data_IF_953785250629
#
_entry.id   IF_953785250629
#
_cell.length_a   1.000
_cell.length_b   1.000
_cell.length_c   1.000
_cell.angle_alpha   90.00
_cell.angle_beta   90.00
_cell.angle_gamma   90.00
#
_symmetry.space_group_name_H-M   'P 1'
#
loop_
_entity.id
_entity.type
_entity.pdbx_description
1 polymer ?
#
# COMPACT_ATOMS: atom_id res chain seq x y z
N UNK A 1 -12.38 67.35 -24.52
CA UNK A 1 -12.24 65.46 -24.88
C UNK A 1 -11.10 65.06 -24.17
N UNK A 2 -11.22 64.35 -23.32
CA UNK A 2 -9.72 63.89 -22.39
C UNK A 2 -9.51 63.04 -23.47
N UNK A 3 -8.33 63.27 -23.80
CA UNK A 3 -7.06 62.50 -24.48
C UNK A 3 -6.56 61.20 -23.97
N UNK A 4 -6.12 60.16 -24.54
CA UNK A 4 -5.86 58.94 -23.72
C UNK A 4 -4.49 59.18 -23.58
N UNK A 5 -4.18 58.77 -22.00
CA UNK A 5 -3.41 59.11 -21.03
C UNK A 5 -1.87 58.52 -21.80
N UNK A 6 -1.88 57.80 -22.34
CA UNK A 6 -1.05 56.64 -23.07
C UNK A 6 -0.96 55.47 -24.01
N UNK A 7 0.30 55.45 -24.53
CA UNK A 7 -0.01 54.30 -25.40
C UNK A 7 -0.61 52.77 -25.32
N UNK A 8 -0.72 52.34 -23.80
CA UNK A 8 -0.65 51.28 -23.80
C UNK A 8 0.32 50.07 -24.10
N UNK A 9 0.30 48.70 -24.35
CA UNK A 9 0.65 47.77 -24.36
C UNK A 9 0.93 47.69 -25.88
N UNK A 10 2.77 47.99 -26.78
CA UNK A 10 2.86 48.07 -27.81
C UNK A 10 3.66 46.76 -27.97
N UNK A 11 3.18 46.24 -29.12
CA UNK A 11 4.08 45.20 -29.98
C UNK A 11 5.38 45.52 -30.19
N UNK A 12 6.74 44.81 -30.18
CA UNK A 12 7.90 45.03 -30.13
C UNK A 12 8.73 43.71 -30.95
N UNK A 13 9.60 43.65 -31.95
CA UNK A 13 10.01 42.91 -32.35
C UNK A 13 10.72 41.77 -31.50
N UNK A 14 11.18 40.36 -31.70
CA UNK A 14 11.99 39.49 -30.72
C UNK A 14 13.41 39.41 -30.81
N UNK A 15 13.78 40.94 -30.84
CA UNK A 15 15.48 40.66 -31.14
C UNK A 15 15.67 41.38 -29.91
N UNK A 16 17.25 41.53 -30.03
CA UNK A 16 17.40 42.33 -28.45
C UNK A 16 17.42 44.30 -29.11
N UNK A 17 16.84 44.55 -27.61
CA UNK A 17 16.24 45.96 -27.77
C UNK A 17 17.66 46.72 -27.48
N UNK A 18 17.87 47.68 -27.82
CA UNK A 18 19.00 48.54 -28.37
C UNK A 18 19.12 49.68 -27.18
N UNK A 19 18.12 50.30 -26.85
CA UNK A 19 18.07 51.33 -25.98
C UNK A 19 17.75 50.94 -24.85
N UNK A 20 19.07 50.96 -23.99
CA UNK A 20 19.49 50.43 -22.82
C UNK A 20 18.53 50.06 -21.76
N UNK A 21 18.20 51.76 -21.22
CA UNK A 21 16.94 51.95 -20.34
C UNK A 21 15.29 51.20 -20.84
N UNK A 22 15.10 50.95 -21.48
CA UNK A 22 14.24 50.14 -22.21
C UNK A 22 14.33 48.71 -21.89
N UNK A 23 15.80 48.00 -22.47
CA UNK A 23 15.97 46.64 -22.27
C UNK A 23 15.71 46.57 -20.63
N UNK A 24 16.72 47.29 -19.81
CA UNK A 24 16.58 47.05 -18.35
C UNK A 24 14.72 47.09 -17.95
N UNK A 25 14.04 47.62 -18.01
CA UNK A 25 12.84 47.97 -17.92
C UNK A 25 12.04 46.52 -18.29
N UNK A 26 12.34 46.02 -19.54
CA UNK A 26 11.85 44.75 -20.16
C UNK A 26 12.47 43.87 -19.33
N UNK A 27 13.50 43.96 -19.10
CA UNK A 27 14.25 42.61 -18.70
C UNK A 27 13.50 42.70 -17.06
N UNK A 28 13.25 43.64 -16.54
CA UNK A 28 13.07 43.69 -14.84
C UNK A 28 11.01 43.18 -14.98
N UNK A 29 10.61 43.59 -15.64
CA UNK A 29 9.15 43.55 -16.28
C UNK A 29 8.85 41.64 -16.43
N UNK A 30 9.73 41.25 -17.62
CA UNK A 30 9.87 39.90 -17.85
C UNK A 30 10.38 38.93 -17.29
N UNK A 31 11.08 39.24 -16.56
CA UNK A 31 11.62 37.98 -15.24
C UNK A 31 10.40 38.16 -13.98
N UNK A 32 9.91 39.32 -13.67
CA UNK A 32 8.72 39.05 -12.82
C UNK A 32 7.80 38.22 -13.15
N UNK A 33 7.12 38.63 -14.33
CA UNK A 33 6.28 37.54 -15.31
C UNK A 33 6.30 36.06 -15.44
N UNK A 34 7.97 35.96 -15.42
CA UNK A 34 8.83 34.82 -15.72
C UNK A 34 8.34 33.52 -14.53
N UNK A 35 9.11 34.66 -13.59
CA UNK A 35 9.12 34.09 -11.95
C UNK A 35 7.02 33.35 -11.68
N UNK A 36 6.31 34.48 -11.84
CA UNK A 36 4.87 34.71 -11.80
C UNK A 36 4.28 33.04 -12.15
N UNK A 37 4.87 32.64 -13.54
CA UNK A 37 4.48 31.64 -14.15
C UNK A 37 4.90 30.93 -14.16
N UNK A 38 6.30 30.91 -13.60
CA UNK A 38 6.74 29.58 -13.14
C UNK A 38 6.31 28.92 -11.88
N UNK A 39 6.18 29.62 -10.97
CA UNK A 39 5.20 29.67 -9.47
C UNK A 39 3.44 28.79 -9.80
N UNK A 40 3.22 29.60 -10.85
CA UNK A 40 1.75 28.82 -11.12
C UNK A 40 2.07 27.15 -11.73
N UNK A 41 2.97 26.87 -12.45
CA UNK A 41 3.52 25.73 -12.88
C UNK A 41 3.24 24.42 -12.15
N UNK A 42 4.58 25.32 -11.15
CA UNK A 42 4.80 24.07 -9.75
C UNK A 42 3.60 24.10 -8.79
N UNK A 43 2.49 25.10 -8.72
CA UNK A 43 1.76 25.26 -8.01
C UNK A 43 0.12 23.82 -8.93
N UNK A 44 -0.20 24.55 -9.91
CA UNK A 44 -0.88 23.59 -10.69
C UNK A 44 -0.53 22.32 -11.28
N UNK A 45 1.13 21.82 -11.31
CA UNK A 45 1.26 20.73 -12.26
C UNK A 45 2.33 19.57 -10.96
N UNK A 46 2.56 20.35 -9.61
CA UNK A 46 3.61 19.64 -8.45
C UNK A 46 4.86 19.64 -9.05
N UNK A 47 5.41 20.62 -9.79
CA UNK A 47 6.87 20.05 -10.91
C UNK A 47 7.80 21.00 -9.70
N UNK A 48 8.60 20.31 -9.86
CA UNK A 48 10.34 20.62 -9.19
C UNK A 48 11.09 21.58 -10.89
N UNK A 49 11.33 23.07 -10.47
CA UNK A 49 11.54 23.62 -11.23
C UNK A 49 12.69 24.88 -11.13
N UNK A 50 13.23 25.02 -12.37
CA UNK A 50 14.85 25.86 -11.77
C UNK A 50 14.61 27.06 -12.75
N UNK A 51 14.93 28.23 -12.83
CA UNK A 51 15.23 29.56 -13.54
C UNK A 51 16.61 29.86 -13.08
N UNK A 52 17.21 29.80 -14.14
CA UNK A 52 18.79 31.11 -13.65
C UNK A 52 18.64 32.26 -15.06
N UNK A 53 19.00 33.47 -14.22
CA UNK A 53 19.06 34.68 -15.45
C UNK A 53 20.06 35.25 -15.10
N UNK A 54 21.54 35.26 -16.15
CA UNK A 54 21.84 36.47 -15.98
C UNK A 54 22.01 38.00 -16.54
N UNK A 55 21.85 38.32 -15.76
CA UNK A 55 21.74 40.28 -16.34
C UNK A 55 24.02 40.45 -16.81
N UNK A 56 23.30 41.86 -18.31
CA UNK A 56 24.21 42.56 -18.79
C UNK A 56 24.67 42.96 -17.65
N UNK A 57 24.00 43.53 -16.36
CA UNK A 57 24.97 44.60 -14.99
C UNK A 57 25.54 43.05 -14.30
N UNK A 58 25.80 41.75 -14.89
CA UNK A 58 26.75 40.42 -14.29
C UNK A 58 26.12 40.15 -12.87
N UNK A 59 25.15 40.91 -12.46
CA UNK A 59 24.02 40.20 -11.56
C UNK A 59 23.22 38.94 -11.72
N UNK A 60 23.73 37.60 -11.07
CA UNK A 60 22.76 36.45 -11.31
C UNK A 60 21.11 36.49 -10.89
N UNK A 61 20.04 35.97 -11.41
CA UNK A 61 18.77 36.19 -10.54
C UNK A 61 18.23 34.57 -11.17
N UNK A 62 17.30 33.70 -10.12
CA UNK A 62 17.07 32.40 -9.95
C UNK A 62 15.92 32.26 -9.05
N UNK A 63 15.56 31.61 -9.54
CA UNK A 63 14.10 30.72 -9.04
C UNK A 63 14.17 29.39 -9.11
N UNK A 64 13.87 29.24 -8.30
CA UNK A 64 13.83 27.33 -7.24
C UNK A 64 12.66 26.77 -6.93
N UNK A 65 12.41 25.98 -7.08
CA UNK A 65 11.52 25.11 -6.37
C UNK A 65 12.05 23.16 -6.65
N UNK A 66 11.83 22.57 -5.54
CA UNK A 66 11.29 23.09 -3.94
C UNK A 66 12.64 23.70 -3.72
N UNK A 67 12.39 24.93 -2.91
CA UNK A 67 13.72 25.42 -2.20
C UNK A 67 14.49 24.28 -1.19
N UNK A 68 15.98 24.35 -1.04
CA UNK A 68 16.92 23.58 -0.63
C UNK A 68 16.04 23.13 1.06
N UNK A 69 15.51 24.05 1.69
CA UNK A 69 14.85 23.62 2.97
C UNK A 69 13.77 22.82 2.44
N UNK A 70 13.07 23.13 1.95
CA UNK A 70 11.98 22.44 1.65
C UNK A 70 12.36 21.01 1.38
N UNK A 71 13.60 21.21 0.37
CA UNK A 71 13.77 19.43 -0.35
C UNK A 71 14.45 18.51 1.18
N UNK A 72 15.47 19.40 2.01
CA UNK A 72 15.82 19.00 3.28
C UNK A 72 14.77 18.36 4.45
N UNK A 73 13.70 19.22 4.12
CA UNK A 73 12.17 18.71 5.10
C UNK A 73 11.91 17.47 4.92
N UNK A 74 11.88 17.47 3.55
CA UNK A 74 11.37 16.42 3.02
C UNK A 74 12.08 15.14 3.14
N UNK A 75 13.64 15.34 3.08
CA UNK A 75 14.76 14.24 2.89
C UNK A 75 14.37 13.77 4.74
N UNK A 76 14.16 14.40 5.84
CA UNK A 76 14.50 14.24 7.38
C UNK A 76 12.96 13.56 7.43
N UNK A 77 11.79 13.74 6.92
CA UNK A 77 10.75 13.36 6.84
C UNK A 77 10.50 11.97 6.36
N UNK A 78 11.30 11.10 4.96
CA UNK A 78 11.57 10.00 5.14
C UNK A 78 12.79 9.59 5.44
N UNK A 79 13.56 10.31 6.40
CA UNK A 79 14.22 9.48 7.12
C UNK A 79 13.56 8.69 8.69
N UNK A 80 12.68 9.72 8.79
CA UNK A 80 11.99 9.58 10.22
C UNK A 80 10.98 8.07 9.68
N UNK A 81 10.06 7.97 8.61
CA UNK A 81 9.19 7.25 8.28
C UNK A 81 9.96 5.86 8.42
N UNK A 82 11.67 5.91 7.73
CA UNK A 82 12.41 4.60 7.35
C UNK A 82 12.36 4.36 8.72
N UNK A 83 12.78 4.96 9.91
CA UNK A 83 13.48 4.62 10.90
C UNK A 83 12.22 3.92 11.72
N UNK A 84 10.99 4.63 11.86
CA UNK A 84 9.73 3.57 12.32
C UNK A 84 9.23 2.47 11.66
N UNK A 85 9.58 2.25 10.50
CA UNK A 85 9.77 0.70 9.35
C UNK A 85 10.45 -0.22 10.23
N UNK A 86 12.00 0.04 10.50
CA UNK A 86 12.95 -0.67 11.14
C UNK A 86 12.21 -0.88 12.48
N UNK A 87 11.50 -0.13 13.25
CA UNK A 87 11.25 -0.40 14.73
C UNK A 87 10.18 -0.94 14.46
N UNK A 88 9.14 -1.28 13.56
CA UNK A 88 7.94 -2.40 13.56
C UNK A 88 8.93 -3.77 13.13
N UNK A 89 9.30 -3.79 12.31
CA UNK A 89 10.06 -4.95 11.45
C UNK A 89 11.10 -5.38 12.52
N UNK A 90 11.86 -4.93 13.50
CA UNK A 90 12.13 -5.75 14.50
C UNK A 90 11.07 -6.29 15.81
N UNK A 91 10.37 -5.45 15.88
CA UNK A 91 8.96 -5.87 16.96
C UNK A 91 8.60 -7.51 16.27
N UNK A 92 7.93 -6.91 14.45
CA UNK A 92 7.55 -8.18 13.93
C UNK A 92 8.62 -9.38 13.99
N UNK A 93 9.77 -9.45 13.85
CA UNK A 93 10.55 -10.42 13.57
C UNK A 93 11.27 -10.93 15.00
N UNK A 94 11.05 -10.09 16.43
CA UNK A 94 10.75 -11.04 17.60
C UNK A 94 9.61 -11.54 17.80
N UNK A 95 8.50 -10.91 17.10
CA UNK A 95 7.37 -11.39 17.59
C UNK A 95 7.17 -13.30 16.75
N UNK A 96 8.04 -13.27 15.94
CA UNK A 96 7.59 -14.57 14.80
C UNK A 96 8.85 -15.28 15.61
N UNK A 97 9.89 -15.16 15.81
CA UNK A 97 10.91 -15.68 16.61
C UNK A 97 10.49 -16.27 18.19
N UNK A 98 9.42 -15.18 18.85
CA UNK A 98 9.05 -16.10 19.90
C UNK A 98 8.33 -17.13 19.62
N UNK A 99 7.27 -17.13 18.34
CA UNK A 99 6.61 -17.95 18.28
C UNK A 99 6.97 -19.14 17.77
N UNK A 100 7.91 -19.15 16.82
CA UNK A 100 9.14 -20.35 16.86
C UNK A 100 8.93 -20.71 18.15
N UNK A 101 10.03 -20.34 18.79
CA UNK A 101 10.45 -21.24 20.16
C UNK A 101 8.87 -21.47 20.60
N UNK A 102 7.78 -20.70 20.71
CA UNK A 102 6.91 -21.80 21.48
C UNK A 102 6.16 -22.72 20.77
N UNK A 103 6.31 -22.92 19.34
CA UNK A 103 5.80 -24.31 18.72
C UNK A 103 7.15 -25.25 18.78
N UNK A 104 8.35 -24.83 18.50
CA UNK A 104 9.11 -25.75 18.62
C UNK A 104 9.04 -26.29 20.28
N UNK A 105 8.88 -25.59 21.58
CA UNK A 105 8.89 -26.49 22.18
C UNK A 105 7.62 -27.07 22.77
N UNK A 106 6.52 -27.13 21.98
CA UNK A 106 5.19 -27.95 21.89
C UNK A 106 5.35 -29.30 21.56
N UNK A 107 4.74 -29.90 22.14
CA UNK A 107 4.25 -31.46 21.42
C UNK A 107 3.88 -31.21 20.26
N UNK A 108 5.18 -31.69 18.90
CA UNK A 108 3.81 -31.54 17.74
C UNK A 108 3.04 -32.88 17.71
N UNK A 109 1.55 -32.31 17.07
CA UNK A 109 0.60 -32.89 16.64
C UNK A 109 0.69 -33.83 16.26
N UNK A 110 0.18 -34.69 16.18
CA UNK A 110 0.18 -36.13 14.83
C UNK A 110 -0.05 -36.24 13.70
N UNK A 111 -1.12 -34.61 13.23
CA UNK A 111 -0.84 -34.23 11.99
C UNK A 111 0.03 -33.63 11.44
N UNK A 112 1.19 -33.31 12.16
CA UNK A 112 2.48 -32.48 12.19
C UNK A 112 3.36 -32.94 11.47
N UNK A 113 3.23 -34.43 11.77
CA UNK A 113 4.34 -35.51 11.22
C UNK A 113 4.28 -36.59 10.37
N UNK A 114 3.08 -35.32 9.11
CA UNK A 114 2.46 -36.42 8.17
C UNK A 114 3.65 -36.88 7.19
N UNK A 115 4.68 -35.94 7.30
CA UNK A 115 5.86 -36.35 6.24
C UNK A 115 6.50 -37.20 6.57
N UNK A 116 6.55 -38.25 7.63
CA UNK A 116 7.46 -38.71 8.97
C UNK A 116 6.50 -40.67 8.28
N UNK A 117 5.38 -40.53 8.28
CA UNK A 117 4.91 -41.76 7.55
C UNK A 117 5.78 -42.88 6.50
N UNK A 118 6.23 -43.97 6.93
CA UNK A 118 6.31 -44.47 6.22
C UNK A 118 4.95 -45.61 5.56
N UNK A 119 5.12 -46.15 3.89
CA UNK A 119 4.31 -46.63 3.35
C UNK A 119 3.86 -47.67 3.55
N UNK A 120 4.15 -48.08 5.10
CA UNK A 120 3.75 -49.24 5.76
C UNK A 120 2.71 -49.06 7.11
N UNK A 121 3.06 -47.11 7.64
CA UNK A 121 1.75 -46.76 8.31
C UNK A 121 0.97 -46.22 7.62
N UNK A 122 1.00 -45.70 6.24
CA UNK A 122 -0.25 -45.13 5.33
C UNK A 122 -0.98 -46.34 5.32
N UNK A 123 -0.12 -47.66 5.02
CA UNK A 123 -1.48 -48.76 4.67
C UNK A 123 -1.63 -49.43 6.25
N UNK A 124 -1.75 -49.71 7.25
CA UNK A 124 -1.95 -49.84 8.70
C UNK A 124 -2.97 -48.70 8.58
N UNK A 125 -3.31 -47.08 8.83
CA UNK A 125 -3.87 -46.59 8.79
C UNK A 125 -5.69 -46.17 8.02
N UNK A 126 -4.98 -46.81 6.51
CA UNK A 126 -6.12 -46.82 6.14
C UNK A 126 -6.91 -48.50 5.80
N UNK A 127 -6.24 -49.72 6.85
CA UNK A 127 -6.68 -50.56 7.23
C UNK A 127 -7.93 -50.33 8.28
N UNK A 128 -7.42 -49.39 9.21
CA UNK A 128 -7.79 -49.08 10.52
C UNK A 128 -9.36 -48.08 10.08
N UNK A 129 -8.98 -47.23 9.34
CA UNK A 129 -10.05 -46.15 8.63
C UNK A 129 -11.44 -47.16 8.28
N UNK A 130 -10.97 -48.50 6.92
CA UNK A 130 -12.19 -48.95 6.63
C UNK A 130 -12.41 -49.99 7.45
N UNK A 131 -11.70 -50.33 8.63
CA UNK A 131 -12.36 -51.09 9.79
C UNK A 131 -13.31 -50.48 10.16
N UNK A 132 -12.86 -49.24 11.17
CA UNK A 132 -13.80 -48.33 11.86
C UNK A 132 -15.54 -47.81 10.95
N UNK A 133 -15.18 -47.53 9.78
CA UNK A 133 -16.39 -47.36 8.54
C UNK A 133 -17.08 -48.59 8.72
N UNK A 134 -16.92 -50.03 9.08
CA UNK A 134 -17.52 -51.23 8.51
C UNK A 134 -18.03 -50.95 9.66
N UNK A 135 -17.57 -50.56 11.25
CA UNK A 135 -17.73 -50.85 12.42
C UNK A 135 -18.99 -49.84 12.46
N UNK A 136 -19.14 -48.99 12.51
CA UNK A 136 -19.89 -47.58 11.93
C UNK A 136 -21.14 -48.35 11.11
N UNK A 137 -21.02 -48.43 10.36
CA UNK A 137 -22.34 -49.01 9.51
C UNK A 137 -23.21 -50.36 9.91
N UNK A 138 -21.92 -51.16 10.44
CA UNK A 138 -23.13 -52.12 11.29
C UNK A 138 -24.07 -51.46 12.42
N UNK A 139 -23.04 -50.34 13.27
CA UNK A 139 -23.96 -49.90 14.04
C UNK A 139 -25.50 -49.19 14.09
N UNK A 140 -25.01 -48.26 12.61
CA UNK A 140 -26.14 -47.65 11.27
C UNK A 140 -27.16 -48.85 11.31
N UNK A 141 -27.07 -49.73 10.53
CA UNK A 141 -27.87 -50.70 10.58
C UNK A 141 -28.90 -51.51 11.66
N UNK A 142 -27.83 -51.52 12.68
CA UNK A 142 -28.38 -52.46 13.64
C UNK A 142 -29.68 -51.39 13.99
N UNK A 143 -29.50 -49.84 14.35
CA UNK A 143 -30.43 -49.05 14.57
C UNK A 143 -31.34 -48.38 13.53
N UNK A 144 -31.22 -49.37 12.52
CA UNK A 144 -32.33 -48.80 11.00
C UNK A 144 -32.99 -50.27 11.32
N UNK A 145 -32.75 -51.51 11.83
CA UNK A 145 -33.46 -52.64 12.26
C UNK A 145 -34.48 -52.44 13.29
N UNK A 146 -33.62 -52.33 14.25
CA UNK A 146 -34.61 -51.97 15.61
C UNK A 146 -36.04 -50.92 15.48
N UNK A 147 -35.91 -49.90 14.74
CA UNK A 147 -36.24 -48.84 14.37
C UNK A 147 -38.23 -49.64 13.45
N UNK A 148 -37.91 -50.95 12.98
CA UNK A 148 -38.87 -51.60 12.37
C UNK A 148 -39.73 -52.71 12.66
N UNK A 149 -39.25 -52.98 14.18
CA UNK A 149 -39.67 -54.15 14.84
C UNK A 149 -40.79 -54.38 16.10
N UNK A 150 -40.87 -52.34 16.27
CA UNK A 150 -41.67 -51.88 17.73
C UNK A 150 -43.35 -51.17 16.83
N UNK A 151 -43.41 -51.78 15.83
CA UNK A 151 -44.79 -51.77 14.96
C UNK A 151 -45.98 -52.64 14.95
N UNK A 152 -46.12 -53.53 16.01
CA UNK A 152 -47.10 -54.89 15.98
C UNK A 152 -47.54 -54.65 17.32
N UNK A 153 -48.52 -54.05 17.76
CA UNK A 153 -49.46 -54.38 18.88
C UNK A 153 -50.48 -54.91 17.70
N UNK A 154 -51.52 -55.82 19.11
CA UNK A 154 -52.64 -56.39 18.49
C UNK A 154 -53.85 -56.04 19.32
N UNK A 155 -55.16 -56.07 19.11
CA UNK A 155 -56.18 -55.24 19.58
C UNK A 155 -56.91 -54.85 20.45
N UNK A 156 -57.16 -53.58 21.06
CA UNK A 156 -58.03 -53.49 22.23
C UNK A 156 -59.19 -54.25 21.98
N UNK A 157 -59.34 -55.66 23.02
CA UNK A 157 -60.42 -56.03 23.47
C UNK A 157 -61.37 -55.30 25.00
N UNK A 158 -62.82 -55.14 24.14
CA UNK A 158 -63.64 -54.41 24.51
C UNK A 158 -64.25 -55.53 26.17
N UNK A 159 -64.72 -54.86 27.06
CA UNK A 159 -65.73 -55.24 28.01
C UNK A 159 -65.57 -56.07 28.84
N UNK A 160 -65.49 -55.85 30.17
CA UNK A 160 -66.14 -56.75 31.88
C UNK A 160 -65.24 -56.57 32.52
#
# INVERSE_FOLDING_TARGET
MEGKKTAGRQKIPLEKIEKEVARYASFSKRRLILYKKASELVRECDVDLGIFISSQTSKPYSFVHPTTNKARNKVIQINDRLNEFDAREEVAKKKICSMDQMNEARVRGWWEARDQFNAEDITKFKEWLNTTEGFLNVQLKQLENGALSSVQSPPEDADN
#
